data_IF_367887598356
#
_entry.id   IF_367887598356
#
_cell.length_a   1.000
_cell.length_b   1.000
_cell.length_c   1.000
_cell.angle_alpha   90.00
_cell.angle_beta   90.00
_cell.angle_gamma   90.00
#
_symmetry.space_group_name_H-M   'P 1'
#
loop_
_entity.id
_entity.type
_entity.pdbx_description
1 polymer ?
#
# COMPACT_ATOMS: atom_id res chain seq x y z
N UNK A 1 15.91 -1.56 4.26
CA UNK A 1 14.66 -1.20 4.44
C UNK A 1 13.21 -1.63 3.70
N UNK A 2 12.87 -2.56 4.80
CA UNK A 2 11.60 -2.59 3.89
C UNK A 2 10.46 -1.27 3.79
N UNK A 3 9.39 -1.55 2.86
CA UNK A 3 8.64 -0.18 2.70
C UNK A 3 7.18 -0.73 2.76
N UNK A 4 6.07 -0.56 3.39
CA UNK A 4 4.51 -0.86 2.89
C UNK A 4 4.28 -0.02 1.55
N UNK A 5 3.17 -1.11 1.09
CA UNK A 5 2.83 -0.76 0.15
C UNK A 5 1.79 0.16 -0.03
N UNK A 6 0.87 0.19 0.80
CA UNK A 6 0.25 0.98 1.49
C UNK A 6 0.28 2.34 2.48
N UNK A 7 0.10 3.51 2.29
CA UNK A 7 0.44 4.96 2.41
C UNK A 7 -0.39 5.79 2.92
N UNK A 8 -0.20 6.96 3.03
CA UNK A 8 -0.85 8.19 2.96
C UNK A 8 0.43 9.39 3.48
N UNK A 9 0.01 10.36 2.85
CA UNK A 9 0.67 11.17 2.56
C UNK A 9 -0.48 12.79 2.73
N UNK A 10 0.17 14.13 3.06
CA UNK A 10 -0.81 14.82 3.61
C UNK A 10 0.09 16.54 3.58
N UNK A 11 0.37 17.21 2.61
CA UNK A 11 0.41 18.91 2.75
C UNK A 11 -0.09 19.65 2.27
N UNK A 12 0.08 21.16 2.78
CA UNK A 12 -0.83 22.01 2.58
C UNK A 12 0.19 23.39 2.34
N UNK A 13 -0.37 24.21 1.44
CA UNK A 13 0.66 25.39 1.42
C UNK A 13 -0.58 26.38 0.87
N UNK A 14 -0.20 27.91 1.56
CA UNK A 14 -0.83 28.86 1.38
C UNK A 14 0.12 29.94 0.00
N UNK A 15 -0.42 29.87 -1.03
CA UNK A 15 0.72 30.72 -1.92
C UNK A 15 0.01 31.82 -2.51
N UNK A 16 0.04 32.90 -2.74
CA UNK A 16 -0.43 33.91 -3.57
C UNK A 16 -2.27 34.24 -3.16
N UNK A 17 -2.39 33.96 -1.48
CA UNK A 17 -4.11 34.08 -1.34
C UNK A 17 -5.13 32.61 -1.77
N UNK A 18 -3.80 31.63 -2.17
CA UNK A 18 -4.63 30.29 -2.77
C UNK A 18 -4.04 29.04 -1.30
N UNK A 19 -4.70 28.74 -0.94
CA UNK A 19 -4.67 27.50 -0.62
C UNK A 19 -4.57 26.07 -1.19
N UNK A 20 -3.70 25.25 -0.91
CA UNK A 20 -2.95 24.49 -2.13
C UNK A 20 -3.16 22.93 -1.02
N UNK A 21 -3.77 22.08 -1.23
CA UNK A 21 -3.90 20.92 -0.55
C UNK A 21 -3.38 19.83 -1.21
N UNK A 22 -2.37 19.00 -1.14
CA UNK A 22 -2.07 17.91 -1.87
C UNK A 22 -2.34 16.71 -0.88
N UNK A 23 -2.76 15.35 -1.26
CA UNK A 23 -3.45 14.18 -0.76
C UNK A 23 -3.05 13.13 -1.25
N UNK A 24 -2.26 12.00 -0.88
CA UNK A 24 -1.54 10.58 -1.55
C UNK A 24 -2.38 9.79 -0.99
N UNK A 25 -3.12 8.78 -1.53
CA UNK A 25 -3.21 7.39 -0.59
C UNK A 25 -3.07 6.69 -1.87
N UNK A 26 -2.19 5.59 -1.38
CA UNK A 26 -2.10 4.20 -2.18
C UNK A 26 -2.27 2.87 -1.28
N UNK A 27 -2.80 2.22 -2.65
CA UNK A 27 -3.36 0.55 -2.10
C UNK A 27 -2.16 -0.59 -2.70
N UNK A 28 -2.14 -1.78 -2.65
CA UNK A 28 -1.54 -2.49 -3.20
C UNK A 28 -2.13 -2.50 -4.47
N UNK A 29 -1.07 -2.84 -5.54
CA UNK A 29 -1.64 -3.36 -6.36
C UNK A 29 -0.24 -3.83 -7.07
N UNK A 30 -0.44 -4.64 -8.35
CA UNK A 30 0.64 -5.80 -8.99
C UNK A 30 1.61 -4.10 -9.85
N UNK A 31 0.87 -3.28 -10.28
CA UNK A 31 1.52 -2.69 -11.68
C UNK A 31 1.52 -1.01 -10.72
N UNK A 32 2.10 -0.59 -10.78
CA UNK A 32 1.87 1.37 -10.78
C UNK A 32 0.42 1.34 -11.15
N UNK A 33 -0.22 1.99 -10.95
CA UNK A 33 -1.62 2.84 -11.10
C UNK A 33 -1.65 4.11 -10.99
N UNK A 34 -1.15 5.61 -11.27
CA UNK A 34 -1.04 6.51 -10.68
C UNK A 34 -2.51 7.16 -11.26
N UNK A 35 -3.44 7.73 -10.39
CA UNK A 35 -4.91 8.36 -10.65
C UNK A 35 -4.25 10.54 -10.44
N UNK A 36 -4.88 11.01 -10.92
CA UNK A 36 -4.82 12.13 -10.50
C UNK A 36 -5.84 13.45 -10.54
N UNK A 37 -6.65 13.27 -9.79
CA UNK A 37 -7.53 14.14 -8.82
C UNK A 37 -7.49 15.93 -8.94
N UNK A 38 -7.50 16.91 -10.29
CA UNK A 38 -7.36 18.10 -9.83
C UNK A 38 -8.27 18.55 -10.39
N UNK A 39 -8.61 19.70 -10.42
CA UNK A 39 -9.19 21.22 -11.11
C UNK A 39 -8.86 21.03 -12.46
N UNK A 40 -9.86 21.31 -13.24
CA UNK A 40 -9.72 21.29 -14.85
C UNK A 40 -8.57 22.19 -15.34
N UNK A 41 -8.65 23.74 -14.93
CA UNK A 41 -8.13 24.36 -14.95
C UNK A 41 -6.39 24.09 -15.14
N UNK A 42 -5.74 22.96 -14.46
CA UNK A 42 -4.51 22.69 -13.96
C UNK A 42 -4.16 21.46 -14.39
N UNK A 43 -5.25 20.63 -15.54
CA UNK A 43 -4.86 18.98 -16.43
C UNK A 43 -2.99 19.45 -16.99
N UNK A 44 -2.91 20.77 -17.44
CA UNK A 44 -1.48 20.28 -18.11
C UNK A 44 -0.54 20.26 -17.10
N UNK A 45 -0.60 20.23 -15.52
CA UNK A 45 0.28 20.18 -14.81
C UNK A 45 0.31 18.31 -14.55
N UNK A 46 -0.72 17.42 -14.84
CA UNK A 46 -0.96 16.16 -14.34
C UNK A 46 0.66 15.54 -14.54
N UNK A 47 0.74 15.15 -16.25
CA UNK A 47 2.27 14.43 -16.45
C UNK A 47 2.79 14.83 -15.35
N UNK A 48 3.41 16.51 -14.89
CA UNK A 48 4.99 16.35 -14.46
C UNK A 48 4.14 15.45 -12.98
N UNK A 49 2.96 15.77 -12.43
CA UNK A 49 2.56 15.03 -11.17
C UNK A 49 3.22 13.45 -11.35
N UNK A 50 2.16 12.54 -12.23
CA UNK A 50 2.62 11.69 -12.58
C UNK A 50 3.81 11.27 -12.50
N UNK A 51 4.92 11.61 -13.32
CA UNK A 51 6.35 11.75 -13.58
C UNK A 51 6.95 11.88 -11.88
N UNK A 52 6.62 12.64 -10.87
CA UNK A 52 6.93 12.75 -9.67
C UNK A 52 6.88 11.42 -8.70
N UNK A 53 5.89 11.68 -8.75
CA UNK A 53 5.05 10.05 -8.29
C UNK A 53 5.73 8.88 -8.25
N UNK A 54 6.14 8.36 -9.78
CA UNK A 54 6.48 7.57 -10.12
C UNK A 54 8.14 7.43 -9.48
N UNK A 55 8.84 8.01 -9.95
CA UNK A 55 10.47 8.39 -9.58
C UNK A 55 10.35 8.28 -7.74
N UNK A 56 9.27 7.87 -7.00
CA UNK A 56 9.22 7.76 -5.28
C UNK A 56 8.71 6.83 -5.56
N UNK A 57 7.49 6.14 -6.44
CA UNK A 57 6.65 4.92 -5.97
C UNK A 57 6.75 3.90 -7.16
N UNK A 58 7.68 2.61 -6.95
CA UNK A 58 7.51 1.70 -8.29
C UNK A 58 6.14 0.49 -8.04
N UNK A 59 5.38 0.54 -7.30
CA UNK A 59 4.33 -0.41 -6.97
C UNK A 59 3.15 0.25 -6.56
N UNK A 60 2.16 -0.31 -6.79
CA UNK A 60 0.69 -0.05 -5.95
C UNK A 60 -0.38 0.82 -6.71
N UNK A 61 -1.46 1.29 -6.77
CA UNK A 61 -2.43 2.04 -7.15
C UNK A 61 -2.29 2.89 -5.89
N UNK A 62 -1.85 4.44 -6.90
CA UNK A 62 -1.80 5.69 -6.25
C UNK A 62 -3.02 6.96 -6.66
N UNK A 63 -3.95 7.08 -5.78
CA UNK A 63 -4.91 8.22 -6.00
C UNK A 63 -4.09 9.43 -5.56
N UNK A 64 -4.11 10.91 -6.59
CA UNK A 64 -3.53 11.62 -5.97
C UNK A 64 -4.45 12.85 -5.87
N UNK A 65 -4.85 13.64 -5.06
CA UNK A 65 -5.79 14.47 -5.11
C UNK A 65 -4.84 16.00 -4.76
N UNK A 66 -5.19 16.56 -5.72
CA UNK A 66 -5.23 18.55 -5.34
C UNK A 66 -6.42 19.30 -5.42
N UNK A 67 -6.54 19.73 -4.21
CA UNK A 67 -7.62 20.55 -3.99
C UNK A 67 -7.06 22.06 -3.94
N UNK A 68 -7.65 23.47 -4.35
CA UNK A 68 -7.26 24.19 -4.45
C UNK A 68 -8.90 25.57 -3.72
N UNK A 69 -8.18 25.78 -2.91
CA UNK A 69 -8.95 26.83 -2.36
C UNK A 69 -8.61 28.49 -2.31
N UNK A 70 -9.03 29.24 -3.22
CA UNK A 70 -9.05 30.62 -2.90
C UNK A 70 -9.69 31.40 -1.96
N UNK A 71 -8.85 31.48 -1.01
CA UNK A 71 -9.37 32.55 0.46
C UNK A 71 -9.03 33.53 0.34
N UNK A 72 -8.20 33.85 -1.08
CA UNK A 72 -8.64 35.31 -1.44
C UNK A 72 -9.55 36.41 -1.99
N UNK A 73 -9.89 37.45 -1.46
CA UNK A 73 -11.01 38.31 -2.47
C UNK A 73 -10.78 37.94 -3.71
N UNK A 74 -11.77 37.03 -4.69
CA UNK A 74 -10.82 37.30 -6.14
C UNK A 74 -10.52 38.91 -6.73
N UNK A 75 -9.13 39.19 -6.72
CA UNK A 75 -8.64 40.26 -7.28
C UNK A 75 -9.89 40.65 -8.79
N UNK A 76 -10.82 41.59 -8.71
CA UNK A 76 -11.88 41.97 -9.64
C UNK A 76 -11.42 43.21 -10.02
N UNK A 77 -10.21 43.09 -11.42
CA UNK A 77 -10.11 44.82 -11.91
C UNK A 77 -11.13 45.49 -12.34
N UNK A 78 -12.02 46.22 -12.24
CA UNK A 78 -13.07 46.80 -12.66
C UNK A 78 -12.24 48.27 -13.82
N UNK A 79 -12.56 48.19 -15.16
CA UNK A 79 -11.81 49.10 -15.95
C UNK A 79 -13.06 49.71 -17.06
N UNK A 80 -12.79 50.84 -17.62
CA UNK A 80 -14.19 51.52 -18.28
C UNK A 80 -13.74 50.71 -19.66
N UNK A 81 -14.68 50.25 -20.44
CA UNK A 81 -14.59 50.36 -22.19
C UNK A 81 -14.82 51.83 -22.31
N UNK A 82 -13.97 52.79 -23.03
CA UNK A 82 -14.12 53.86 -23.28
C UNK A 82 -14.52 53.71 -24.74
N UNK A 83 -14.22 52.89 -26.03
CA UNK A 83 -14.70 53.29 -27.31
C UNK A 83 -16.60 53.22 -26.76
N UNK A 84 -17.05 51.83 -26.02
CA UNK A 84 -18.02 52.16 -25.45
C UNK A 84 -18.72 53.28 -25.06
N UNK A 85 -18.11 53.40 -24.14
CA UNK A 85 -18.91 54.64 -23.26
C UNK A 85 -19.00 55.90 -23.80
N UNK A 86 -18.00 56.06 -24.88
CA UNK A 86 -17.35 57.04 -25.71
C UNK A 86 -18.81 56.92 -26.92
N UNK A 87 -19.50 56.09 -27.49
CA UNK A 87 -20.40 55.80 -28.19
C UNK A 87 -21.67 56.15 -27.43
N UNK A 88 -22.28 55.29 -25.98
CA UNK A 88 -23.31 56.05 -25.65
C UNK A 88 -23.22 57.79 -25.33
N UNK A 89 -22.28 58.14 -24.80
CA UNK A 89 -22.10 59.56 -24.54
C UNK A 89 -22.45 60.73 -25.93
N UNK A 90 -22.11 59.96 -27.14
CA UNK A 90 -22.29 60.27 -28.21
C UNK A 90 -23.54 60.28 -28.58
N UNK A 91 -24.78 59.05 -28.64
CA UNK A 91 -25.92 58.91 -28.75
C UNK A 91 -26.63 59.66 -27.95
N UNK A 92 -26.17 59.88 -26.65
CA UNK A 92 -27.06 60.74 -25.50
C UNK A 92 -27.18 62.04 -26.33
N UNK A 93 -25.85 62.87 -26.65
CA UNK A 93 -25.93 63.83 -26.97
C UNK A 93 -26.34 64.45 -28.05
N UNK A 94 -26.63 63.67 -28.77
CA UNK A 94 -27.36 63.27 -30.50
C UNK A 94 -28.63 63.49 -30.03
N UNK A 95 -29.60 62.85 -29.38
CA UNK A 95 -30.81 62.89 -28.38
C UNK A 95 -31.02 63.88 -28.16
N UNK A 96 -30.19 63.99 -26.97
CA UNK A 96 -30.63 65.47 -26.59
C UNK A 96 -31.03 66.73 -27.54
N UNK A 97 -30.00 66.97 -28.32
CA UNK A 97 -30.04 67.81 -29.40
C UNK A 97 -30.99 67.74 -30.42
N UNK A 98 -31.65 66.89 -31.03
CA UNK A 98 -32.71 66.19 -31.92
C UNK A 98 -33.57 66.87 -31.28
N UNK A 99 -33.80 65.94 -29.28
CA UNK A 99 -35.31 66.49 -29.45
C UNK A 99 -35.73 67.37 -28.19
N UNK A 100 -34.78 68.04 -28.38
CA UNK A 100 -34.26 69.55 -27.61
C UNK A 100 -34.79 69.04 -26.09
N UNK A 101 -34.48 68.02 -26.09
CA UNK A 101 -34.06 67.65 -24.31
C UNK A 101 -33.12 67.84 -23.63
N UNK A 102 -33.37 67.86 -22.14
CA UNK A 102 -32.10 68.71 -20.82
C UNK A 102 -31.46 67.77 -21.25
N UNK A 103 -29.72 68.11 -21.12
CA UNK A 103 -28.78 67.27 -21.45
C UNK A 103 -28.71 66.58 -19.43
N UNK A 104 -29.11 65.47 -18.78
CA UNK A 104 -28.46 65.01 -18.08
C UNK A 104 -28.10 63.78 -17.71
N UNK A 105 -26.49 63.84 -18.23
CA UNK A 105 -25.68 62.86 -18.84
C UNK A 105 -24.87 62.86 -17.76
N UNK A 106 -25.03 61.73 -16.34
CA UNK A 106 -23.95 61.73 -15.46
C UNK A 106 -23.45 60.46 -15.39
N UNK A 107 -22.45 60.14 -14.77
CA UNK A 107 -21.62 58.81 -14.38
C UNK A 107 -22.48 57.87 -14.33
N UNK A 108 -23.81 57.89 -13.55
CA UNK A 108 -24.22 56.95 -12.90
C UNK A 108 -25.30 56.46 -13.84
N UNK A 109 -25.99 57.33 -14.79
CA UNK A 109 -26.59 56.92 -16.20
C UNK A 109 -25.83 56.49 -16.85
N UNK A 110 -24.20 56.85 -17.17
CA UNK A 110 -23.29 55.98 -18.48
C UNK A 110 -22.79 54.52 -17.51
N UNK A 111 -22.33 54.54 -16.53
CA UNK A 111 -22.13 53.24 -15.86
C UNK A 111 -22.96 52.01 -15.64
N UNK A 112 -24.33 52.73 -15.60
CA UNK A 112 -25.72 51.68 -16.38
C UNK A 112 -25.54 50.97 -17.59
N UNK A 113 -25.05 51.33 -18.70
CA UNK A 113 -25.43 50.89 -20.08
C UNK A 113 -24.18 49.55 -20.19
N UNK A 114 -24.53 48.98 -20.60
CA UNK A 114 -23.95 47.51 -21.08
C UNK A 114 -22.53 47.29 -21.47
N UNK A 115 -21.56 46.78 -21.10
CA UNK A 115 -20.32 47.02 -21.50
C UNK A 115 -19.75 48.04 -21.22
N UNK A 116 -20.26 49.03 -20.76
CA UNK A 116 -18.96 50.33 -20.38
C UNK A 116 -18.38 50.60 -19.00
N UNK A 117 -18.89 49.49 -18.33
CA UNK A 117 -17.65 48.88 -16.93
C UNK A 117 -17.79 47.48 -16.98
N UNK A 118 -16.24 46.79 -17.39
CA UNK A 118 -16.00 45.68 -17.57
C UNK A 118 -15.22 45.46 -16.29
N UNK A 119 -15.53 44.12 -15.70
CA UNK A 119 -15.29 43.34 -14.12
C UNK A 119 -14.24 42.16 -14.83
N UNK A 120 -12.88 42.41 -15.48
CA UNK A 120 -12.21 41.83 -15.99
C UNK A 120 -11.49 40.40 -14.36
N UNK A 121 -11.67 39.26 -14.44
CA UNK A 121 -10.82 38.71 -13.40
C UNK A 121 -9.37 38.61 -13.90
N UNK A 122 -8.65 38.68 -13.01
CA UNK A 122 -6.82 39.46 -13.04
C UNK A 122 -6.13 37.77 -13.37
N UNK A 123 -5.49 37.72 -14.53
CA UNK A 123 -5.47 36.54 -15.22
C UNK A 123 -4.38 35.70 -13.91
N UNK A 124 -4.42 34.51 -13.74
CA UNK A 124 -3.96 33.51 -12.76
C UNK A 124 -2.88 33.01 -13.26
N UNK A 125 -2.02 33.38 -12.73
CA UNK A 125 -0.40 32.96 -13.45
C UNK A 125 -0.51 31.40 -12.69
N UNK A 126 -0.85 30.37 -14.21
CA UNK A 126 -1.09 29.46 -14.15
C UNK A 126 -0.01 28.41 -14.07
N UNK A 127 1.11 29.29 -14.33
CA UNK A 127 2.61 28.13 -14.43
C UNK A 127 3.03 28.10 -13.20
N UNK A 128 2.98 29.70 -12.67
CA UNK A 128 3.08 29.85 -11.02
C UNK A 128 2.82 28.88 -10.45
N UNK A 129 1.64 29.11 -10.35
CA UNK A 129 0.48 28.07 -9.16
C UNK A 129 0.98 26.88 -9.74
N UNK A 130 0.97 26.04 -10.97
CA UNK A 130 1.29 24.49 -11.22
C UNK A 130 2.71 24.59 -9.97
N UNK A 131 4.24 24.79 -10.43
CA UNK A 131 4.77 25.00 -10.07
C UNK A 131 4.69 24.81 -8.40
N UNK A 132 4.18 25.43 -7.78
CA UNK A 132 3.79 25.68 -6.06
C UNK A 132 2.71 24.13 -6.04
N UNK A 133 2.07 23.86 -6.63
CA UNK A 133 1.16 22.73 -6.49
C UNK A 133 2.22 21.51 -6.54
N UNK A 134 3.12 21.53 -7.79
CA UNK A 134 4.15 20.50 -7.44
C UNK A 134 5.50 20.62 -6.65
N UNK A 135 5.53 21.91 -5.74
CA UNK A 135 6.14 22.10 -4.39
C UNK A 135 5.69 21.59 -3.60
N UNK A 136 4.06 21.58 -3.31
CA UNK A 136 3.24 20.92 -2.31
C UNK A 136 3.19 19.12 -2.22
N UNK A 137 3.16 18.81 -3.38
CA UNK A 137 3.20 17.28 -3.93
C UNK A 137 4.91 16.80 -3.22
N UNK A 138 5.82 17.61 -3.65
CA UNK A 138 6.79 16.88 -2.67
C UNK A 138 6.80 17.26 -1.26
N UNK A 139 6.57 17.52 -0.77
CA UNK A 139 6.20 17.54 0.65
C UNK A 139 5.10 16.65 0.96
N UNK A 140 4.13 16.29 0.06
CA UNK A 140 3.21 15.29 0.79
C UNK A 140 3.26 13.91 0.38
N UNK A 141 4.62 13.56 -1.00
CA UNK A 141 5.42 12.14 -1.09
C UNK A 141 6.45 12.00 0.02
N UNK A 142 7.14 13.20 0.82
CA UNK A 142 8.23 12.98 1.43
C UNK A 142 7.26 12.32 2.97
N UNK A 143 6.06 13.00 3.06
CA UNK A 143 5.81 12.50 4.17
C UNK A 143 4.71 11.17 4.25
N UNK A 144 4.60 11.05 3.01
CA UNK A 144 4.02 9.72 2.16
C UNK A 144 4.90 7.94 2.58
N UNK A 145 6.26 8.76 1.92
CA UNK A 145 7.06 7.92 2.04
C UNK A 145 7.80 7.55 3.79
N UNK A 146 7.64 8.68 4.47
CA UNK A 146 8.02 8.18 5.87
C UNK A 146 7.04 7.32 6.48
N UNK A 147 5.67 7.47 6.56
CA UNK A 147 4.63 6.64 6.78
C UNK A 147 4.67 5.39 6.31
N UNK A 148 5.05 4.72 5.07
CA UNK A 148 5.60 3.66 4.09
C UNK A 148 6.83 2.64 5.17
N UNK A 149 7.70 4.02 5.61
CA UNK A 149 8.52 3.42 5.78
C UNK A 149 8.48 3.13 7.57
N UNK A 150 8.07 3.63 8.12
CA UNK A 150 7.34 3.00 9.59
C UNK A 150 6.26 1.84 9.33
N UNK A 151 5.64 2.02 8.47
CA UNK A 151 4.81 0.92 8.44
C UNK A 151 5.52 -0.30 8.60
N UNK A 152 6.58 -0.03 7.22
CA UNK A 152 7.05 -1.47 6.86
C UNK A 152 8.00 -2.09 7.89
N UNK A 153 8.31 -0.86 8.55
CA UNK A 153 9.09 -1.73 10.05
C UNK A 153 8.24 -2.30 10.84
N UNK A 154 7.04 -1.90 10.90
CA UNK A 154 5.81 -2.52 11.67
C UNK A 154 5.80 -4.57 11.22
N UNK A 155 5.72 -4.28 10.02
CA UNK A 155 5.34 -5.50 9.41
C UNK A 155 6.39 -6.34 9.24
N UNK A 156 7.50 -5.66 8.98
CA UNK A 156 9.07 -6.64 9.32
C UNK A 156 9.08 -7.45 10.86
N UNK A 157 9.34 -6.06 11.53
CA UNK A 157 8.88 -7.04 13.08
C UNK A 157 7.92 -7.76 13.20
N UNK A 158 6.37 -7.52 12.82
CA UNK A 158 5.55 -8.92 12.82
C UNK A 158 6.25 -9.80 12.59
N UNK A 159 6.50 -10.03 10.91
CA UNK A 159 6.67 -11.41 10.11
C UNK A 159 7.84 -11.90 10.33
N UNK A 160 8.82 -11.08 11.19
CA UNK A 160 10.01 -11.82 12.39
C UNK A 160 9.31 -12.66 13.55
N UNK A 161 8.84 -12.11 14.19
CA UNK A 161 7.91 -12.35 15.37
C UNK A 161 6.95 -14.02 14.97
N UNK A 162 6.81 -13.95 13.98
CA UNK A 162 5.90 -15.10 13.47
C UNK A 162 6.92 -15.98 13.13
N UNK A 163 7.92 -15.81 11.94
CA UNK A 163 8.97 -16.71 11.89
C UNK A 163 9.60 -17.14 13.23
N UNK A 164 9.55 -16.33 14.38
CA UNK A 164 10.34 -17.16 15.30
C UNK A 164 9.00 -18.04 16.22
N UNK A 165 8.10 -17.90 16.32
CA UNK A 165 7.00 -18.48 16.75
C UNK A 165 7.00 -19.82 15.72
N UNK A 166 7.35 -20.08 14.25
CA UNK A 166 7.53 -21.02 13.41
C UNK A 166 8.48 -21.93 14.02
N UNK A 167 9.43 -21.21 14.18
CA UNK A 167 10.76 -21.90 14.62
C UNK A 167 10.82 -22.53 15.89
N UNK A 168 9.95 -21.89 16.68
CA UNK A 168 9.98 -23.20 18.42
C UNK A 168 8.95 -23.91 17.42
N UNK A 169 7.99 -23.59 17.18
CA UNK A 169 6.98 -25.36 16.68
C UNK A 169 7.67 -26.44 15.98
N UNK A 170 8.68 -26.07 15.44
CA UNK A 170 9.23 -26.84 14.42
C UNK A 170 10.45 -27.50 15.41
N UNK A 171 10.79 -26.91 16.23
CA UNK A 171 11.69 -27.49 17.25
C UNK A 171 10.87 -28.25 18.15
N UNK A 172 9.86 -28.14 18.66
CA UNK A 172 8.65 -29.01 19.40
C UNK A 172 7.85 -30.27 18.33
N UNK A 173 8.40 -30.10 17.04
CA UNK A 173 8.05 -31.13 16.05
C UNK A 173 8.88 -31.68 16.22
N UNK A 174 10.21 -31.82 16.20
CA UNK A 174 11.57 -32.25 16.20
C UNK A 174 11.65 -32.72 17.37
N UNK A 175 11.53 -32.73 18.33
CA UNK A 175 11.69 -33.47 20.18
C UNK A 175 10.35 -34.66 19.93
N UNK A 176 9.58 -34.36 19.45
CA UNK A 176 8.51 -35.37 19.81
C UNK A 176 8.44 -36.73 18.57
N UNK A 177 8.98 -36.25 16.97
CA UNK A 177 8.76 -37.23 16.43
C UNK A 177 9.97 -38.67 16.84
N UNK A 178 10.75 -38.50 17.24
CA UNK A 178 11.73 -39.85 18.04
C UNK A 178 10.84 -40.05 19.46
N UNK A 179 9.86 -39.91 20.14
CA UNK A 179 8.90 -40.04 20.71
C UNK A 179 8.03 -41.20 20.22
N UNK A 180 7.49 -40.63 18.97
CA UNK A 180 6.43 -40.89 17.93
C UNK A 180 6.45 -42.68 18.06
N UNK A 181 7.88 -42.77 17.23
CA UNK A 181 8.51 -43.81 17.03
C UNK A 181 8.54 -45.44 17.82
N UNK A 182 9.14 -44.63 19.31
CA UNK A 182 9.35 -45.17 20.32
C UNK A 182 7.67 -45.90 21.22
N UNK A 183 7.01 -44.65 20.82
CA UNK A 183 5.74 -45.21 21.24
C UNK A 183 5.02 -46.47 20.52
N UNK A 184 5.45 -45.87 19.32
CA UNK A 184 4.28 -46.90 18.57
C UNK A 184 5.33 -48.55 18.26
N UNK A 185 6.49 -48.52 18.62
CA UNK A 185 7.39 -49.63 18.85
C UNK A 185 6.52 -51.00 20.05
N UNK A 186 6.37 -50.07 21.14
CA UNK A 186 5.84 -50.33 22.38
C UNK A 186 4.37 -50.85 22.28
N UNK A 187 3.64 -49.99 21.32
CA UNK A 187 2.62 -50.21 21.06
C UNK A 187 2.41 -51.60 20.18
N UNK A 188 3.05 -51.94 19.52
CA UNK A 188 3.24 -52.95 18.02
C UNK A 188 3.82 -54.35 18.94
N UNK A 189 4.91 -53.99 19.95
CA UNK A 189 5.37 -55.07 21.11
C UNK A 189 3.99 -55.47 21.97
N UNK A 190 3.57 -54.62 22.28
CA UNK A 190 1.67 -55.19 23.49
C UNK A 190 1.12 -56.40 22.62
N UNK A 191 0.27 -55.51 21.45
CA UNK A 191 -0.20 -55.72 20.59
C UNK A 191 -0.39 -57.36 19.89
N UNK A 192 1.23 -57.59 19.57
CA UNK A 192 1.72 -58.87 18.73
C UNK A 192 1.61 -59.35 20.41
N UNK A 193 2.15 -59.43 21.64
CA UNK A 193 2.22 -60.33 22.62
C UNK A 193 0.15 -60.76 23.08
N UNK A 194 -0.36 -59.64 22.71
CA UNK A 194 -1.45 -59.90 23.44
C UNK A 194 -2.36 -60.94 22.08
N UNK A 195 -2.24 -61.03 20.55
CA UNK A 195 -2.17 -61.47 19.73
C UNK A 195 -1.59 -63.25 19.49
N UNK A 196 -1.05 -62.93 19.75
CA UNK A 196 0.12 -64.77 20.05
C UNK A 196 0.25 -65.70 21.32
N UNK A 197 -0.31 -64.71 21.56
CA UNK A 197 -0.62 -65.70 23.25
C UNK A 197 0.53 -66.70 23.76
N UNK A 198 1.00 -67.34 22.62
CA UNK A 198 1.64 -68.27 23.59
C UNK A 198 3.16 -68.74 22.07
N UNK A 199 3.19 -67.84 21.41
CA UNK A 199 4.15 -68.08 20.00
C UNK A 199 5.08 -67.68 20.92
N UNK A 200 6.81 -67.56 20.72
CA UNK A 200 7.38 -66.86 20.41
C UNK A 200 8.18 -65.32 19.40
N UNK A 201 7.68 -64.01 19.92
CA UNK A 201 7.80 -63.10 19.23
C UNK A 201 8.95 -62.98 18.40
N UNK A 202 9.63 -63.12 16.97
CA UNK A 202 10.64 -62.54 17.07
C UNK A 202 11.14 -61.28 16.73
N UNK A 203 11.77 -60.90 17.94
CA UNK A 203 12.26 -59.45 18.11
C UNK A 203 12.86 -58.81 16.54
N UNK A 204 13.61 -59.33 15.53
CA UNK A 204 13.89 -59.02 14.77
C UNK A 204 12.84 -58.30 13.20
N UNK A 205 11.49 -58.98 13.94
CA UNK A 205 10.47 -58.03 13.05
C UNK A 205 10.05 -57.01 13.47
N UNK A 206 9.67 -57.05 14.86
CA UNK A 206 9.13 -55.93 15.62
C UNK A 206 10.60 -54.72 15.04
N UNK A 207 11.71 -55.23 15.29
CA UNK A 207 13.03 -54.10 14.56
C UNK A 207 12.25 -53.28 13.16
N UNK A 208 12.20 -54.36 12.16
CA UNK A 208 11.94 -54.43 10.82
C UNK A 208 10.62 -53.61 10.59
N UNK A 209 9.12 -53.73 11.55
CA UNK A 209 8.14 -52.93 11.05
C UNK A 209 8.49 -51.52 11.95
N UNK A 210 9.51 -51.50 13.20
CA UNK A 210 9.21 -50.00 13.25
C UNK A 210 10.14 -49.17 12.78
N UNK A 211 11.40 -49.80 12.23
CA UNK A 211 11.96 -49.29 10.99
C UNK A 211 11.26 -48.51 9.91
N UNK A 212 10.81 -49.93 9.18
CA UNK A 212 9.54 -49.29 7.90
C UNK A 212 9.26 -47.82 8.79
N UNK A 213 8.23 -48.28 10.03
CA UNK A 213 7.77 -46.57 10.09
C UNK A 213 8.44 -45.43 10.61
N UNK A 214 9.36 -45.56 11.65
CA UNK A 214 10.37 -44.71 11.28
C UNK A 214 10.89 -43.73 10.11
N UNK A 215 11.17 -44.55 8.96
CA UNK A 215 10.71 -43.93 7.52
C UNK A 215 9.69 -43.16 7.16
N UNK A 216 8.65 -43.98 7.35
CA UNK A 216 7.32 -43.23 6.93
C UNK A 216 6.92 -42.03 8.04
N UNK A 217 7.66 -41.61 9.00
CA UNK A 217 6.95 -40.76 9.74
C UNK A 217 8.07 -39.78 9.76
N UNK A 218 9.46 -40.02 9.26
CA UNK A 218 10.85 -38.71 9.03
C UNK A 218 10.06 -37.46 8.45
N UNK A 219 10.79 -36.69 9.36
CA UNK A 219 10.55 -35.45 9.38
C UNK A 219 11.52 -34.43 9.10
N UNK A 220 12.61 -35.36 9.48
CA UNK A 220 13.94 -34.48 9.74
C UNK A 220 14.12 -33.33 8.27
N UNK A 221 14.01 -33.93 7.71
CA UNK A 221 14.26 -33.10 6.20
C UNK A 221 13.81 -32.20 5.70
N UNK A 222 12.31 -32.33 5.87
CA UNK A 222 11.03 -30.86 5.94
C UNK A 222 11.29 -29.67 7.22
N UNK A 223 11.71 -30.02 8.08
CA UNK A 223 12.17 -29.16 9.47
C UNK A 223 13.16 -28.74 8.92
N UNK A 224 14.25 -29.01 8.75
CA UNK A 224 15.46 -28.40 8.30
C UNK A 224 15.63 -27.51 7.33
N UNK A 225 14.74 -28.17 5.92
CA UNK A 225 14.31 -27.20 5.01
C UNK A 225 13.28 -25.80 5.40
N UNK A 226 12.84 -26.03 6.54
CA UNK A 226 11.76 -24.76 7.08
C UNK A 226 12.78 -23.70 7.79
N UNK A 227 13.45 -24.75 8.44
CA UNK A 227 14.50 -23.83 9.31
C UNK A 227 15.19 -23.14 8.26
N UNK A 228 16.38 -23.12 7.18
CA UNK A 228 16.39 -22.72 6.24
C UNK A 228 15.61 -21.83 5.32
N UNK A 229 14.50 -22.08 5.26
CA UNK A 229 13.72 -20.93 4.38
C UNK A 229 13.44 -19.70 5.57
N UNK A 230 13.31 -19.83 6.68
CA UNK A 230 13.14 -19.32 7.87
C UNK A 230 14.46 -18.21 7.58
N UNK A 231 15.93 -18.50 7.45
CA UNK A 231 17.03 -17.77 7.82
C UNK A 231 17.15 -17.29 5.94
N UNK A 232 16.46 -17.71 4.77
CA UNK A 232 16.34 -16.69 3.83
C UNK A 232 15.28 -15.52 3.86
N UNK A 233 14.39 -15.89 4.62
CA UNK A 233 13.09 -14.96 4.91
C UNK A 233 13.97 -13.63 5.74
N UNK A 234 15.23 -14.20 6.71
CA UNK A 234 15.31 -13.32 7.48
C UNK A 234 16.24 -12.43 6.94
N UNK A 235 16.85 -12.79 5.89
CA UNK A 235 18.58 -12.16 4.98
C UNK A 235 17.56 -11.58 3.89
N UNK A 236 16.22 -11.62 3.60
CA UNK A 236 15.60 -10.89 2.17
C UNK A 236 14.69 -9.72 2.71
N UNK A 237 14.46 -9.65 4.26
CA UNK A 237 13.76 -8.73 5.07
C UNK A 237 14.91 -7.58 5.37
N UNK A 238 15.98 -8.26 6.10
CA UNK A 238 17.63 -7.13 6.35
C UNK A 238 17.84 -6.59 4.53
N UNK A 239 18.14 -6.64 4.05
CA UNK A 239 18.22 -6.73 2.37
C UNK A 239 17.45 -5.58 1.81
N UNK A 240 16.37 -5.59 2.43
CA UNK A 240 15.39 -4.66 1.85
C UNK A 240 15.00 -4.67 0.47
N UNK A 241 14.51 -3.30 0.05
CA UNK A 241 13.77 -2.91 -1.47
C UNK A 241 12.77 -3.70 -1.91
N UNK A 242 12.89 -4.18 -3.83
CA UNK A 242 11.62 -5.25 -3.66
C UNK A 242 11.69 -6.29 -4.09
N UNK A 243 11.36 -6.70 -2.34
CA UNK A 243 11.46 -8.62 -1.78
C UNK A 243 9.84 -9.06 -2.26
N UNK A 244 8.96 -8.04 -2.13
CA UNK A 244 7.71 -8.66 -1.74
C UNK A 244 7.21 -10.41 -2.48
N UNK A 245 7.67 -10.49 -4.29
CA UNK A 245 7.48 -11.67 -5.16
C UNK A 245 8.65 -12.34 -4.43
N UNK A 246 9.53 -12.62 -4.32
CA UNK A 246 10.63 -13.45 -3.55
C UNK A 246 10.26 -14.11 -2.44
N UNK A 247 9.69 -13.06 -1.28
CA UNK A 247 9.01 -13.85 -0.02
C UNK A 247 7.55 -14.58 -0.81
N UNK A 248 6.68 -14.15 -1.67
CA UNK A 248 5.94 -14.94 -1.62
C UNK A 248 5.82 -16.52 -2.28
N UNK A 249 7.21 -16.35 -2.91
CA UNK A 249 7.69 -18.04 -3.23
C UNK A 249 8.46 -18.51 -1.83
N UNK A 250 8.63 -17.67 -1.54
CA UNK A 250 9.53 -18.45 0.12
C UNK A 250 8.68 -19.07 0.83
N UNK A 251 7.59 -18.07 0.98
CA UNK A 251 6.23 -18.53 1.59
C UNK A 251 5.31 -20.03 1.26
N UNK A 252 5.23 -19.95 0.16
CA UNK A 252 4.83 -21.32 -0.76
C UNK A 252 5.97 -22.26 -0.09
N UNK A 253 7.11 -22.42 -0.43
CA UNK A 253 7.83 -23.41 -0.13
C UNK A 253 7.69 -23.73 1.65
N UNK A 254 7.65 -22.59 2.69
CA UNK A 254 7.15 -22.98 3.87
C UNK A 254 5.69 -23.68 3.58
N UNK A 255 4.65 -23.22 2.97
CA UNK A 255 3.55 -24.40 3.40
C UNK A 255 3.90 -25.74 2.46
N UNK A 256 4.68 -25.88 1.57
CA UNK A 256 5.12 -27.14 1.07
C UNK A 256 5.94 -28.09 1.64
N UNK A 257 6.60 -27.62 2.84
CA UNK A 257 7.23 -28.20 3.70
C UNK A 257 6.54 -28.14 4.83
N UNK A 258 5.24 -27.86 5.52
CA UNK A 258 4.74 -27.60 6.28
C UNK A 258 3.04 -28.55 6.24
N UNK A 259 3.20 -28.75 4.65
CA UNK A 259 2.26 -30.10 4.48
C UNK A 259 2.60 -31.36 4.53
N UNK A 260 3.60 -31.57 3.67
CA UNK A 260 4.60 -32.57 4.07
C UNK A 260 4.83 -33.42 5.53
N UNK A 261 5.59 -32.40 6.08
CA UNK A 261 5.41 -32.49 7.93
C UNK A 261 3.87 -33.37 8.52
N UNK A 262 2.66 -32.67 7.75
CA UNK A 262 1.45 -32.73 8.05
C UNK A 262 0.71 -34.13 7.86
N UNK A 263 1.13 -34.72 6.02
CA UNK A 263 1.00 -35.34 5.68
C UNK A 263 2.04 -37.39 6.13
N UNK A 264 2.86 -36.80 6.92
CA UNK A 264 3.84 -37.58 7.64
C UNK A 264 3.71 -38.03 9.02
N UNK A 265 2.91 -36.99 9.21
CA UNK A 265 2.75 -37.69 10.74
C UNK A 265 1.51 -38.12 11.12
N UNK A 266 1.54 -39.15 11.77
CA UNK A 266 0.39 -39.79 12.58
C UNK A 266 0.49 -40.34 14.53
N UNK A 267 1.00 -38.58 14.54
CA UNK A 267 0.54 -37.74 16.01
C UNK A 267 -0.18 -36.99 16.16
N UNK A 268 -1.20 -36.82 17.17
CA UNK A 268 -1.98 -35.79 17.12
C UNK A 268 -1.24 -34.61 18.11
N UNK A 269 -0.30 -34.82 18.32
CA UNK A 269 0.51 -33.23 18.98
C UNK A 269 1.39 -32.95 17.92
N UNK A 270 2.02 -33.18 16.93
CA UNK A 270 2.39 -32.79 15.89
C UNK A 270 1.41 -32.63 14.59
N UNK A 271 0.55 -33.10 14.55
CA UNK A 271 -0.59 -32.58 13.94
C UNK A 271 -1.50 -31.00 14.22
N UNK A 272 -1.48 -31.27 15.82
CA UNK A 272 -1.73 -29.68 16.37
C UNK A 272 -0.48 -28.58 15.96
N UNK A 273 0.61 -29.02 16.40
CA UNK A 273 1.86 -28.27 15.36
C UNK A 273 2.00 -27.54 14.31
N UNK A 274 1.56 -28.80 13.51
CA UNK A 274 1.45 -28.48 11.79
C UNK A 274 0.20 -27.27 11.67
N UNK A 275 -1.07 -27.50 12.00
CA UNK A 275 -1.79 -27.00 12.44
C UNK A 275 -1.85 -25.11 12.45
N UNK A 276 -1.04 -25.57 13.79
CA UNK A 276 -0.16 -23.34 14.23
C UNK A 276 0.77 -23.39 13.22
N UNK A 277 1.55 -24.21 13.07
CA UNK A 277 2.99 -23.57 12.06
C UNK A 277 1.84 -22.97 10.46
N UNK A 278 0.88 -23.89 9.87
CA UNK A 278 0.08 -23.16 8.41
C UNK A 278 -0.51 -21.53 9.30
N UNK A 279 -1.04 -21.97 10.06
CA UNK A 279 -1.81 -20.32 10.60
C UNK A 279 -0.65 -19.47 10.63
N UNK A 280 0.38 -19.71 11.55
CA UNK A 280 1.44 -18.50 11.21
C UNK A 280 2.13 -17.98 9.77
N UNK A 281 1.88 -19.07 9.18
CA UNK A 281 2.07 -19.15 7.39
C UNK A 281 1.53 -18.35 7.16
N UNK A 282 0.62 -18.33 7.45
CA UNK A 282 -0.93 -17.69 6.30
C UNK A 282 -0.90 -16.03 7.01
N UNK A 283 -0.72 -15.77 8.34
CA UNK A 283 -0.60 -14.49 8.61
C UNK A 283 0.72 -13.86 8.09
N UNK A 284 1.72 -14.75 7.95
CA UNK A 284 3.20 -14.19 7.17
C UNK A 284 2.42 -13.57 6.00
N UNK A 285 2.33 -14.32 5.26
CA UNK A 285 1.59 -13.86 3.70
C UNK A 285 0.90 -12.74 3.89
N UNK A 286 -0.32 -12.82 4.49
CA UNK A 286 -1.19 -11.56 4.70
C UNK A 286 -0.29 -10.58 5.00
N UNK A 287 0.93 -10.16 5.61
CA UNK A 287 1.72 -9.36 5.78
C UNK A 287 3.09 -8.87 4.64
N UNK A 288 3.13 -10.11 4.39
CA UNK A 288 4.01 -9.83 3.04
C UNK A 288 3.72 -9.41 1.07
N UNK A 289 2.09 -9.58 1.26
CA UNK A 289 1.46 -9.34 0.41
C UNK A 289 1.60 -7.27 0.25
N UNK A 290 1.37 -6.50 1.51
CA UNK A 290 1.77 -5.55 1.55
C UNK A 290 2.97 -4.74 1.58
N UNK A 291 4.30 -5.47 1.19
CA UNK A 291 5.63 -5.67 1.64
C UNK A 291 6.10 -4.64 -0.11
N UNK A 292 6.62 -3.93 0.02
CA UNK A 292 7.63 -3.32 -1.59
C UNK A 292 8.97 -4.05 -1.54
#
# INVERSE_FOLDING_TARGET
>A
LVKSMTGYGRAEDTVAGCTITVELRSVNNRYLDCNVRMPRLYLFAEEAIKSRVQNTISRGKVDVFVTLDNTGAEQVKVSVNRPVADGYFAALKELAGTYELPQDISVSLLSRFPDVLLAEKTEEDLEGRAAAICAVLDRALADFDQMRTREGARLEADVLSRAQTIETLVGQVEERSPQTVSEYRAKLEARMQEVLSNTQIDPARILTEAAIFADKVAVDEETVRLRSHIEQLRGMLSKGGAVGRKLDFLIQEFNREANTIGSKCSDLEIARHVVDIKAEIEKIREQVQNIE
#
